data_IF_635807336717
#
_entry.id   IF_635807336717
#
_cell.length_a   1.000
_cell.length_b   1.000
_cell.length_c   1.000
_cell.angle_alpha   90.00
_cell.angle_beta   90.00
_cell.angle_gamma   90.00
#
_symmetry.space_group_name_H-M   'P 1'
#
loop_
_entity.id
_entity.type
_entity.pdbx_description
1 polymer ?
#
# COMPACT_ATOMS: atom_id res chain seq x y z
N UNK A 1 -30.62 1.06 20.81
CA UNK A 1 -29.92 1.33 19.40
C UNK A 1 -29.68 0.28 18.46
N UNK A 2 -29.79 -0.28 17.61
CA UNK A 2 -29.44 -1.76 16.39
C UNK A 2 -27.57 -0.95 16.08
N UNK A 3 -26.76 -1.49 16.28
CA UNK A 3 -25.35 -0.68 16.40
C UNK A 3 -24.96 -0.99 14.44
N UNK A 4 -24.87 -0.11 13.70
CA UNK A 4 -24.52 -0.24 12.11
C UNK A 4 -24.27 -1.32 11.70
N UNK A 5 -24.12 -2.21 10.77
CA UNK A 5 -23.58 -2.90 10.47
C UNK A 5 -22.23 -3.27 10.29
N UNK A 6 -21.38 -3.46 10.70
CA UNK A 6 -19.50 -3.67 10.68
C UNK A 6 -18.93 -4.41 9.42
N UNK A 7 -18.59 -3.85 8.49
CA UNK A 7 -18.21 -4.72 7.19
C UNK A 7 -17.00 -5.39 7.31
N UNK A 8 -16.13 -6.74 7.43
CA UNK A 8 -14.69 -7.13 7.38
C UNK A 8 -14.25 -7.55 6.34
N UNK A 9 -13.36 -7.06 6.00
CA UNK A 9 -12.37 -7.19 5.07
C UNK A 9 -11.40 -8.76 5.34
N UNK A 10 -11.08 -9.39 4.45
CA UNK A 10 -9.87 -10.38 3.89
C UNK A 10 -9.46 -10.02 2.92
N UNK A 11 -7.91 -9.86 2.43
CA UNK A 11 -7.44 -10.04 1.30
C UNK A 11 -6.45 -11.36 0.90
N UNK A 12 -6.78 -11.91 -0.38
CA UNK A 12 -5.78 -12.76 -0.86
C UNK A 12 -5.17 -12.41 -1.83
N UNK A 13 -4.20 -13.38 -2.64
CA UNK A 13 -4.01 -13.69 -3.82
C UNK A 13 -5.00 -14.12 -4.92
N UNK A 14 -4.85 -13.66 -6.01
CA UNK A 14 -4.79 -14.33 -7.53
C UNK A 14 -5.89 -15.67 -7.53
N UNK A 15 -5.51 -16.41 -6.72
CA UNK A 15 -5.74 -17.39 -6.69
C UNK A 15 -7.33 -18.05 -5.78
N UNK A 16 -7.54 -17.12 -4.96
CA UNK A 16 -8.35 -16.58 -3.76
C UNK A 16 -7.66 -17.62 -2.82
N UNK A 17 -6.85 -17.67 -2.28
CA UNK A 17 -5.94 -18.40 -1.34
C UNK A 17 -5.26 -17.66 -0.27
N UNK A 18 -5.76 -17.59 1.46
CA UNK A 18 -4.94 -16.99 2.03
C UNK A 18 -3.58 -16.72 2.48
N UNK A 19 -3.17 -16.52 2.09
CA UNK A 19 -1.59 -16.44 1.83
C UNK A 19 -0.47 -17.48 3.31
N UNK A 20 -1.24 -16.67 4.41
CA UNK A 20 -0.57 -17.21 5.55
C UNK A 20 -1.02 -18.94 5.78
N UNK A 21 -2.41 -19.24 5.22
CA UNK A 21 -2.31 -20.40 5.21
C UNK A 21 -2.15 -21.72 4.26
N UNK A 22 -1.62 -21.13 3.24
CA UNK A 22 -0.83 -22.02 2.01
C UNK A 22 0.20 -22.01 3.11
N UNK A 23 0.43 -21.25 3.38
CA UNK A 23 2.37 -21.32 4.13
C UNK A 23 2.17 -22.08 5.51
N UNK A 24 1.07 -21.61 6.31
CA UNK A 24 1.05 -23.18 7.11
C UNK A 24 0.05 -24.68 7.03
N UNK A 25 0.49 -24.96 5.15
CA UNK A 25 0.12 -26.25 4.74
C UNK A 25 -1.07 -26.69 5.09
N UNK A 26 -2.35 -25.86 5.06
CA UNK A 26 -3.74 -26.00 5.90
C UNK A 26 -4.43 -24.66 4.66
N UNK A 27 -4.48 -24.73 3.20
CA UNK A 27 -5.19 -23.68 2.52
C UNK A 27 -6.10 -23.52 2.34
N UNK A 28 -7.27 -22.16 2.81
CA UNK A 28 -8.10 -22.24 2.85
C UNK A 28 -8.69 -21.13 1.47
N UNK A 29 -9.30 -21.34 0.57
CA UNK A 29 -9.89 -20.80 -0.27
C UNK A 29 -11.10 -20.07 0.06
N UNK A 30 -10.91 -18.82 -0.29
CA UNK A 30 -12.21 -18.08 -0.04
C UNK A 30 -13.19 -18.08 -1.29
N UNK A 31 -12.75 -18.04 -2.34
CA UNK A 31 -13.38 -18.00 -3.56
C UNK A 31 -14.38 -19.38 -4.02
N UNK A 32 -13.16 -20.45 -2.93
CA UNK A 32 -14.56 -21.31 -3.14
C UNK A 32 -15.42 -21.68 -2.38
N UNK A 33 -15.62 -20.87 -1.34
CA UNK A 33 -16.42 -21.06 0.40
C UNK A 33 -17.09 -19.90 0.10
N UNK A 34 -17.53 -18.86 -1.31
CA UNK A 34 -18.60 -17.64 -1.06
C UNK A 34 -20.25 -18.41 -0.85
N UNK A 35 -20.30 -17.52 0.07
CA UNK A 35 -21.85 -18.15 0.65
C UNK A 35 -21.99 -19.28 1.59
N UNK A 36 -20.74 -19.74 2.24
CA UNK A 36 -20.29 -20.89 3.07
C UNK A 36 -19.74 -19.85 4.41
N UNK A 37 -19.82 -20.97 5.01
CA UNK A 37 -19.12 -20.89 6.42
C UNK A 37 -17.89 -22.13 6.90
N UNK A 38 -17.18 -21.38 7.13
CA UNK A 38 -15.69 -21.75 6.82
C UNK A 38 -15.05 -21.55 8.44
N UNK A 39 -14.96 -23.15 8.90
CA UNK A 39 -14.04 -23.33 9.85
C UNK A 39 -12.67 -22.84 9.69
N UNK A 40 -11.61 -22.39 11.01
CA UNK A 40 -10.40 -22.63 10.55
C UNK A 40 -9.75 -24.06 10.57
N UNK A 41 -9.05 -24.44 10.09
CA UNK A 41 -8.69 -25.92 9.96
C UNK A 41 -7.13 -26.27 11.28
N UNK A 42 -6.63 -25.45 11.54
CA UNK A 42 -5.95 -25.71 12.98
C UNK A 42 -6.08 -24.02 13.79
N UNK A 43 -6.73 -24.24 14.67
CA UNK A 43 -7.54 -23.21 15.42
C UNK A 43 -6.24 -23.17 16.77
N UNK A 44 -6.09 -22.20 17.27
CA UNK A 44 -5.19 -21.97 18.89
C UNK A 44 -5.92 -22.27 19.66
N UNK A 45 -5.89 -23.28 20.61
CA UNK A 45 -6.64 -23.88 21.59
C UNK A 45 -6.47 -22.87 22.92
N UNK A 46 -4.96 -22.61 23.05
CA UNK A 46 -4.42 -21.93 24.09
C UNK A 46 -3.77 -20.63 23.71
N UNK A 47 -4.67 -19.30 23.83
CA UNK A 47 -4.30 -18.11 23.34
C UNK A 47 -2.77 -17.78 23.46
N UNK A 48 -2.18 -16.70 22.64
CA UNK A 48 -0.53 -16.95 23.11
C UNK A 48 0.74 -18.18 22.84
N UNK A 49 -0.29 -18.97 23.78
CA UNK A 49 0.62 -20.48 24.01
C UNK A 49 0.99 -21.12 22.78
N UNK A 50 -0.18 -21.63 21.94
CA UNK A 50 -0.68 -22.15 20.96
C UNK A 50 -0.17 -21.69 19.55
N UNK A 51 -0.03 -20.46 19.53
CA UNK A 51 -0.28 -19.71 18.26
C UNK A 51 0.51 -19.39 17.23
N UNK A 52 0.49 -19.77 16.15
CA UNK A 52 1.39 -20.38 14.92
C UNK A 52 1.06 -19.02 14.14
N UNK A 53 1.98 -18.97 12.78
CA UNK A 53 1.43 -18.11 12.21
C UNK A 53 -0.20 -18.04 11.34
N UNK A 54 -0.66 -19.29 10.77
CA UNK A 54 -2.16 -18.93 10.58
C UNK A 54 -2.73 -19.90 11.82
N UNK A 55 -3.31 -19.38 12.94
CA UNK A 55 -3.80 -19.45 13.92
C UNK A 55 -5.69 -18.87 13.99
N UNK A 56 -5.93 -17.77 13.15
CA UNK A 56 -7.05 -17.52 13.07
C UNK A 56 -7.17 -16.74 11.76
N UNK A 57 -8.23 -16.24 11.57
CA UNK A 57 -8.88 -15.35 10.12
C UNK A 57 -8.52 -14.33 11.36
N UNK A 58 -7.65 -13.62 10.17
CA UNK A 58 -7.66 -12.29 10.33
C UNK A 58 -8.65 -10.95 9.86
N UNK A 59 -8.62 -10.16 10.00
CA UNK A 59 -9.96 -9.43 9.49
C UNK A 59 -9.48 -8.34 10.29
N UNK A 60 -10.11 -7.06 9.35
CA UNK A 60 -10.17 -5.40 9.29
C UNK A 60 -11.55 -4.94 8.74
N UNK A 61 -12.06 -3.75 9.32
CA UNK A 61 -13.10 -3.35 9.13
C UNK A 61 -12.28 -2.00 8.66
N UNK A 62 -11.51 -1.16 8.36
CA UNK A 62 -11.12 -0.73 7.93
C UNK A 62 -10.06 -1.05 6.39
N UNK A 63 -10.44 -1.12 5.10
CA UNK A 63 -10.12 -1.36 4.20
C UNK A 63 -8.96 -0.83 3.62
N UNK A 64 -8.15 -0.42 4.11
CA UNK A 64 -6.81 0.34 3.77
C UNK A 64 -5.56 -0.51 4.36
N UNK A 65 -5.98 -1.25 5.74
CA UNK A 65 -5.47 -1.95 6.26
C UNK A 65 -5.81 -3.34 5.86
N UNK A 66 -6.83 -3.42 4.70
CA UNK A 66 -6.65 -5.26 4.49
C UNK A 66 -5.44 -5.91 3.99
N UNK A 67 -4.86 -5.04 3.33
CA UNK A 67 -3.01 -5.87 2.85
C UNK A 67 -2.24 -5.46 4.20
N UNK A 68 -2.41 -5.72 5.19
CA UNK A 68 -1.76 -5.48 6.64
C UNK A 68 -1.41 -7.04 6.90
N UNK A 69 -0.25 -7.66 7.06
CA UNK A 69 0.11 -8.79 7.46
C UNK A 69 -1.00 -10.06 7.17
N UNK A 70 -0.98 -9.76 5.67
CA UNK A 70 -1.28 -10.75 4.39
C UNK A 70 -0.41 -12.04 4.40
N UNK A 71 0.63 -11.58 4.98
CA UNK A 71 1.91 -12.99 4.34
C UNK A 71 2.29 -13.24 3.07
N UNK A 72 1.33 -12.28 1.89
CA UNK A 72 1.40 -11.72 0.53
C UNK A 72 3.28 -10.90 0.68
N UNK A 73 3.74 -12.09 -0.05
CA UNK A 73 5.68 -11.77 -0.28
C UNK A 73 6.13 -12.19 -1.48
N UNK A 74 6.63 -11.96 -2.33
CA UNK A 74 6.63 -10.16 -2.54
C UNK A 74 5.07 -9.90 -3.01
N UNK A 75 5.20 -8.92 -2.62
CA UNK A 75 4.15 -7.45 -2.88
C UNK A 75 3.54 -7.70 -4.86
N UNK A 76 2.55 -8.29 -4.71
CA UNK A 76 1.95 -8.84 -5.88
C UNK A 76 0.16 -7.68 -5.96
N UNK A 77 0.23 -7.93 -7.65
CA UNK A 77 -1.33 -7.05 -7.67
C UNK A 77 -1.54 -7.64 -9.49
N UNK A 78 -2.53 -8.21 -9.75
CA UNK A 78 -3.89 -7.82 -8.60
C UNK A 78 -3.81 -8.88 -7.43
N UNK A 79 -4.43 -8.45 -6.27
CA UNK A 79 -5.09 -8.89 -4.99
C UNK A 79 -6.85 -9.20 -5.23
N UNK A 80 -7.29 -10.11 -4.37
CA UNK A 80 -8.93 -10.31 -4.18
C UNK A 80 -8.68 -9.33 -2.98
N UNK A 81 -9.94 -8.89 -2.90
CA UNK A 81 -10.56 -8.57 -1.38
C UNK A 81 -12.26 -8.90 -1.38
N UNK A 82 -12.15 -9.66 -0.11
CA UNK A 82 -13.37 -10.36 0.01
C UNK A 82 -14.34 -9.77 1.46
N UNK A 83 -15.56 -9.70 1.20
CA UNK A 83 -15.99 -9.40 2.41
C UNK A 83 -16.51 -10.69 3.30
N UNK A 84 -16.77 -10.25 4.68
CA UNK A 84 -16.08 -11.71 5.43
C UNK A 84 -17.42 -11.13 6.83
N UNK A 85 -18.06 -12.19 7.41
CA UNK A 85 -18.95 -12.16 8.96
C UNK A 85 -17.65 -13.00 9.55
N UNK A 86 -17.48 -12.34 10.38
CA UNK A 86 -16.84 -13.10 11.72
C UNK A 86 -18.31 -13.97 12.67
N UNK A 87 -18.18 -15.16 12.86
CA UNK A 87 -18.93 -15.95 13.40
C UNK A 87 -18.23 -16.72 14.78
N UNK A 88 -18.44 -15.21 15.69
CA UNK A 88 -17.39 -15.35 17.13
C UNK A 88 -16.01 -14.76 17.16
N UNK A 89 -15.64 -14.22 17.95
CA UNK A 89 -14.33 -13.30 18.60
C UNK A 89 -13.73 -14.17 19.23
N UNK A 90 -12.42 -14.05 18.39
CA UNK A 90 -10.94 -14.83 19.57
C UNK A 90 -10.15 -14.13 20.12
N UNK A 91 -10.34 -12.47 19.33
CA UNK A 91 -9.68 -11.76 19.95
C UNK A 91 -9.06 -10.82 18.56
N UNK A 92 -8.25 -9.63 19.29
CA UNK A 92 -8.11 -8.54 18.30
C UNK A 92 -6.75 -8.35 18.62
N UNK A 93 -5.45 -9.15 18.94
CA UNK A 93 -4.29 -8.65 19.13
C UNK A 93 -4.27 -7.09 20.76
N UNK A 94 -4.81 -6.37 20.89
CA UNK A 94 -4.87 -5.26 22.10
C UNK A 94 -6.53 -4.43 20.88
N UNK A 95 -7.24 -4.35 21.73
CA UNK A 95 -8.10 -3.26 20.93
C UNK A 95 -7.27 -1.79 21.19
N UNK A 96 -6.52 -1.30 21.73
CA UNK A 96 -5.85 -0.09 22.11
C UNK A 96 -5.06 0.40 20.87
N UNK A 97 -4.06 -0.92 19.97
CA UNK A 97 -3.31 -0.52 19.29
C UNK A 97 -4.01 -1.39 17.70
N UNK A 98 -4.94 -1.96 17.74
CA UNK A 98 -5.74 -2.61 16.68
C UNK A 98 -7.09 -2.74 16.68
N UNK A 99 -7.77 -1.20 16.88
CA UNK A 99 -9.02 -1.18 17.08
C UNK A 99 -10.33 -1.83 15.96
N UNK A 100 -9.63 -1.85 14.89
CA UNK A 100 -9.57 -2.37 13.59
C UNK A 100 -9.89 -3.54 13.17
N UNK A 101 -9.33 -4.31 14.04
CA UNK A 101 -9.15 -6.49 13.48
C UNK A 101 -10.19 -6.59 14.04
N UNK A 102 -9.89 -7.98 14.02
CA UNK A 102 -10.80 -8.97 14.58
C UNK A 102 -10.40 -10.33 14.10
N UNK A 103 -9.95 -11.15 15.26
CA UNK A 103 -9.79 -12.33 14.78
C UNK A 103 -10.48 -13.27 15.33
N UNK A 104 -10.78 -14.53 14.33
CA UNK A 104 -11.74 -15.37 14.61
C UNK A 104 -11.62 -17.18 13.97
N UNK A 105 -11.72 -17.63 14.22
CA UNK A 105 -11.73 -19.23 14.24
C UNK A 105 -12.60 -19.42 13.43
N UNK A 106 -13.73 -19.40 12.69
CA UNK A 106 -15.40 -19.15 12.00
C UNK A 106 -15.21 -18.06 11.43
N UNK A 107 -15.37 -18.02 10.14
CA UNK A 107 -15.72 -16.42 9.01
C UNK A 107 -16.94 -17.78 8.38
N UNK A 108 -17.90 -16.61 7.49
CA UNK A 108 -18.88 -16.63 6.69
C UNK A 108 -18.26 -15.87 5.60
N UNK A 109 -17.88 -16.63 4.36
CA UNK A 109 -17.34 -15.31 3.16
C UNK A 109 -19.01 -14.60 2.31
N UNK A 110 -18.86 -13.37 2.53
CA UNK A 110 -20.21 -12.87 1.95
C UNK A 110 -19.97 -12.73 0.94
N UNK A 111 -19.07 -11.95 -0.22
CA UNK A 111 -18.67 -11.76 -1.50
C UNK A 111 -17.35 -11.40 -1.76
N UNK A 112 -16.80 -11.44 -3.28
CA UNK A 112 -15.56 -10.73 -3.33
C UNK A 112 -16.25 -9.26 -3.70
N UNK A 113 -15.69 -8.19 -3.60
CA UNK A 113 -15.42 -6.81 -4.04
C UNK A 113 -14.75 -6.10 -4.75
N UNK A 114 -13.92 -5.08 -4.95
CA UNK A 114 -13.27 -4.34 -5.90
C UNK A 114 -12.10 -4.32 -5.38
N UNK A 115 -10.86 -5.00 -5.79
CA UNK A 115 -9.89 -5.22 -4.59
C UNK A 115 -8.93 -3.83 -4.82
N UNK A 116 -9.07 -2.65 -5.73
CA UNK A 116 -8.73 -1.87 -5.42
C UNK A 116 -8.92 -0.72 -4.16
N UNK A 117 -10.14 -0.98 -3.48
CA UNK A 117 -9.88 -0.35 -1.88
C UNK A 117 -9.09 -1.11 -1.15
N UNK A 118 -8.69 -2.12 -1.99
CA UNK A 118 -7.51 -2.32 -0.45
C UNK A 118 -6.44 -1.25 -0.26
N UNK A 119 -6.22 -0.44 -1.57
CA UNK A 119 -5.15 0.60 -1.35
C UNK A 119 -5.90 2.01 -0.81
N UNK A 120 -6.48 1.52 -0.43
CA UNK A 120 -7.72 2.83 0.37
C UNK A 120 -8.52 3.55 -0.85
N UNK A 121 -9.14 4.49 -0.36
CA UNK A 121 -10.27 5.40 -1.04
C UNK A 121 -9.78 5.63 -2.04
N UNK A 122 -8.81 5.97 -2.44
CA UNK A 122 -8.24 6.55 -3.77
C UNK A 122 -7.76 5.98 -4.49
N UNK A 123 -7.86 4.18 -4.45
CA UNK A 123 -6.89 3.36 -4.76
C UNK A 123 -6.83 2.72 -6.41
N UNK A 124 -8.19 3.59 -7.17
CA UNK A 124 -8.31 3.29 -8.59
C UNK A 124 -7.28 4.36 -9.19
N UNK A 125 -7.35 5.58 -8.09
CA UNK A 125 -6.18 6.81 -8.94
C UNK A 125 -5.26 6.31 -8.98
N UNK A 126 -4.59 5.89 -7.87
CA UNK A 126 -3.15 5.25 -7.45
C UNK A 126 -2.56 3.75 -7.72
N UNK A 127 -4.01 3.51 -8.97
CA UNK A 127 -3.98 2.22 -9.62
C UNK A 127 -2.80 2.71 -11.21
N UNK A 128 -3.89 4.01 -11.80
CA UNK A 128 -3.71 4.44 -12.69
C UNK A 128 -2.58 5.08 -12.81
N UNK A 129 -1.81 5.73 -11.62
CA UNK A 129 -0.76 6.43 -12.09
C UNK A 129 0.02 5.26 -11.79
N UNK A 130 -0.08 4.26 -11.24
CA UNK A 130 1.51 3.23 -11.26
C UNK A 130 0.92 2.65 -12.12
N UNK A 131 0.54 2.37 -13.18
CA UNK A 131 -0.09 1.83 -13.91
C UNK A 131 -0.01 2.08 -15.12
N UNK A 132 0.14 3.11 -15.28
CA UNK A 132 -0.29 4.29 -16.83
C UNK A 132 0.89 5.72 -16.89
N UNK A 133 1.16 5.89 -15.51
CA UNK A 133 2.13 7.16 -15.95
C UNK A 133 3.45 7.09 -15.06
N UNK A 134 3.80 6.47 -14.25
CA UNK A 134 5.06 5.86 -13.75
C UNK A 134 5.95 5.07 -14.69
N UNK A 135 4.94 3.83 -15.56
CA UNK A 135 6.05 3.26 -16.04
C UNK A 135 7.33 4.38 -17.69
N UNK A 136 6.43 5.22 -18.30
CA UNK A 136 6.69 6.68 -18.94
C UNK A 136 8.26 7.01 -18.25
N UNK A 137 7.34 7.98 -17.01
CA UNK A 137 7.76 9.15 -16.39
C UNK A 137 9.29 8.36 -15.82
N UNK A 138 9.84 6.75 -15.37
CA UNK A 138 10.69 6.33 -14.88
C UNK A 138 11.90 6.34 -15.89
N UNK A 139 11.56 6.08 -17.01
CA UNK A 139 12.51 6.20 -18.21
C UNK A 139 13.25 7.44 -18.43
N UNK A 140 12.29 8.47 -18.31
CA UNK A 140 12.76 10.12 -18.29
C UNK A 140 13.75 10.36 -17.05
N UNK A 141 13.07 10.17 -15.75
CA UNK A 141 13.81 10.62 -14.77
C UNK A 141 15.01 10.08 -15.00
N UNK A 142 15.37 8.45 -14.97
CA UNK A 142 16.20 7.94 -15.42
C UNK A 142 17.40 8.84 -16.10
N UNK A 143 16.66 9.02 -17.68
CA UNK A 143 17.69 9.47 -18.49
C UNK A 143 18.00 10.98 -18.13
N UNK A 144 17.39 11.46 -17.35
CA UNK A 144 17.14 12.58 -16.83
C UNK A 144 18.81 13.17 -15.84
N UNK A 145 18.84 11.75 -14.82
CA UNK A 145 19.79 12.07 -13.51
C UNK A 145 20.70 11.54 -14.24
N UNK A 146 20.76 10.60 -14.97
CA UNK A 146 22.48 10.05 -16.34
C UNK A 146 23.00 11.39 -17.18
N UNK A 147 22.51 12.24 -17.57
CA UNK A 147 22.54 13.18 -18.43
C UNK A 147 23.26 13.80 -17.58
N UNK A 148 22.72 14.49 -15.99
CA UNK A 148 23.34 15.63 -15.42
C UNK A 148 23.44 14.89 -13.91
N UNK A 149 24.06 13.84 -13.41
CA UNK A 149 24.15 13.47 -11.98
C UNK A 149 24.45 14.30 -11.27
N UNK A 150 24.94 15.85 -11.34
CA UNK A 150 25.88 16.55 -10.33
C UNK A 150 24.61 17.31 -10.03
N UNK A 151 23.97 17.73 -11.38
CA UNK A 151 23.21 18.98 -11.23
C UNK A 151 21.54 18.47 -10.36
N UNK A 152 21.73 16.69 -10.65
CA UNK A 152 20.21 16.35 -10.30
C UNK A 152 20.45 15.75 -9.02
N UNK A 153 21.70 15.56 -8.36
CA UNK A 153 21.72 15.54 -6.85
C UNK A 153 21.61 16.74 -6.43
N UNK A 154 21.92 17.99 -6.60
CA UNK A 154 22.17 18.96 -6.24
C UNK A 154 20.15 19.63 -5.92
N UNK A 155 19.97 19.18 -6.90
CA UNK A 155 18.31 19.74 -7.47
C UNK A 155 17.42 18.81 -6.40
N UNK A 156 17.76 17.38 -6.30
CA UNK A 156 17.45 16.82 -5.02
C UNK A 156 17.82 17.00 -3.65
N UNK A 157 19.06 17.38 -3.38
CA UNK A 157 19.43 17.94 -2.37
C UNK A 157 18.32 18.98 -1.58
N UNK A 158 18.71 20.56 -2.73
CA UNK A 158 17.62 21.45 -2.58
C UNK A 158 15.96 21.48 -1.97
N UNK A 159 15.41 20.34 -2.75
CA UNK A 159 14.24 19.62 -2.69
C UNK A 159 14.10 19.16 -1.23
N UNK A 160 14.66 18.08 -1.11
CA UNK A 160 14.83 16.84 0.06
C UNK A 160 14.81 18.26 1.58
N UNK A 161 15.56 19.02 1.68
CA UNK A 161 16.30 20.29 2.55
C UNK A 161 15.43 21.50 2.51
N UNK A 162 15.90 22.22 1.40
CA UNK A 162 16.03 23.38 1.35
C UNK A 162 14.65 24.23 0.69
N UNK A 163 13.27 23.26 1.14
CA UNK A 163 12.44 23.72 0.80
C UNK A 163 11.86 24.83 0.92
N UNK A 164 12.02 26.34 -0.26
CA UNK A 164 11.50 27.80 0.09
C UNK A 164 10.93 28.51 0.93
N UNK A 165 11.01 29.46 1.43
CA UNK A 165 9.74 30.27 2.45
C UNK A 165 8.39 29.89 1.54
N UNK A 166 8.41 28.97 0.51
CA UNK A 166 7.06 28.85 -0.27
C UNK A 166 7.06 27.94 -0.65
N UNK A 167 7.85 26.37 -0.16
CA UNK A 167 8.08 25.09 -0.55
C UNK A 167 8.56 24.39 0.61
N UNK A 168 7.69 23.30 0.71
CA UNK A 168 7.83 21.90 2.10
C UNK A 168 9.03 21.35 1.27
N UNK A 169 9.83 21.06 2.47
CA UNK A 169 10.71 19.98 2.18
C UNK A 169 10.20 18.59 1.76
N UNK A 170 10.82 17.91 0.11
CA UNK A 170 10.34 16.70 0.10
C UNK A 170 10.05 15.20 1.25
N UNK A 171 11.14 15.61 2.37
CA UNK A 171 11.01 14.90 3.16
C UNK A 171 9.83 15.25 4.83
N UNK A 172 9.65 16.65 4.52
CA UNK A 172 9.03 16.92 5.37
C UNK A 172 7.04 16.77 4.39
N UNK A 173 7.07 16.38 2.97
CA UNK A 173 5.50 16.40 2.51
C UNK A 173 5.56 14.39 2.82
N UNK A 174 6.78 13.80 2.83
CA UNK A 174 6.57 12.41 3.25
C UNK A 174 5.85 12.35 4.54
N UNK A 175 6.54 13.30 5.64
CA UNK A 175 6.58 12.40 6.67
C UNK A 175 5.19 12.99 6.84
N UNK A 176 4.02 14.17 6.21
CA UNK A 176 2.81 14.66 6.52
C UNK A 176 1.51 13.65 5.99
N UNK A 177 1.84 13.10 4.72
CA UNK A 177 1.60 11.43 4.37
C UNK A 177 1.50 10.57 4.97
N UNK A 178 2.74 10.07 5.24
CA UNK A 178 2.77 8.92 6.88
C UNK A 178 2.31 8.93 7.99
N UNK A 179 2.08 10.77 8.48
CA UNK A 179 0.98 10.64 9.40
C UNK A 179 -0.08 10.84 9.45
N UNK A 180 -0.90 10.67 8.14
CA UNK A 180 -1.89 11.34 7.84
C UNK A 180 -2.72 9.37 7.22
N UNK A 181 -1.35 8.60 6.50
CA UNK A 181 -1.97 7.32 6.10
C UNK A 181 -2.34 6.79 7.65
N UNK A 182 -1.82 6.55 8.97
CA UNK A 182 -1.61 6.57 10.28
C UNK A 182 -3.04 6.52 10.77
N UNK A 183 -3.30 8.01 10.51
CA UNK A 183 -4.60 8.52 11.36
C UNK A 183 -5.86 8.01 10.54
N UNK A 184 -5.98 7.85 8.99
CA UNK A 184 -7.25 7.46 8.13
C UNK A 184 -6.83 5.58 8.53
N UNK A 185 -5.71 5.25 8.71
CA UNK A 185 -5.91 3.78 8.85
C UNK A 185 -5.72 2.90 7.54
N UNK A 186 -4.36 4.12 6.84
CA UNK A 186 -4.32 3.44 5.30
C UNK A 186 -2.77 3.07 5.19
N UNK A 187 -1.98 2.40 6.14
CA UNK A 187 -0.84 2.84 6.26
C UNK A 187 -0.56 1.21 5.98
N UNK A 188 -0.90 0.20 5.84
CA UNK A 188 -1.06 -0.78 4.63
C UNK A 188 -0.72 -0.40 3.62
N UNK A 189 -1.95 0.00 2.92
CA UNK A 189 -1.96 0.91 1.85
C UNK A 189 -0.97 1.15 1.17
N UNK A 190 -0.62 2.40 2.13
CA UNK A 190 0.67 3.21 1.89
C UNK A 190 1.63 2.22 1.12
N UNK A 191 2.42 1.21 2.09
CA UNK A 191 3.11 0.51 1.96
C UNK A 191 2.86 -0.51 0.94
N UNK A 192 2.17 -0.25 0.46
CA UNK A 192 1.62 -1.55 -1.06
C UNK A 192 1.76 -0.71 -1.98
N UNK A 193 1.36 0.67 -1.94
CA UNK A 193 1.51 1.68 -3.25
C UNK A 193 2.75 1.98 -3.39
N UNK A 194 3.68 2.02 -2.39
CA UNK A 194 5.26 2.53 -3.02
C UNK A 194 5.73 1.15 -3.06
N UNK A 195 5.56 -0.33 -3.00
CA UNK A 195 5.83 -1.42 -3.31
C UNK A 195 5.58 -1.43 -5.08
N UNK A 196 4.05 -1.28 -5.54
CA UNK A 196 4.26 -1.23 -6.72
C UNK A 196 4.43 -0.44 -7.40
N UNK A 197 4.28 0.98 -6.68
CA UNK A 197 5.67 1.83 -7.76
C UNK A 197 6.86 1.52 -7.99
N UNK A 198 7.44 0.91 -6.93
CA UNK A 198 8.98 0.67 -7.21
C UNK A 198 8.88 -0.60 -8.21
N UNK A 199 8.35 -1.57 -8.38
CA UNK A 199 7.84 -2.77 -8.94
C UNK A 199 7.68 -1.74 -10.69
N UNK A 200 6.86 -0.94 -10.43
CA UNK A 200 6.67 -0.62 -12.25
C UNK A 200 7.94 0.18 -12.41
N UNK A 201 8.75 1.18 -11.97
CA UNK A 201 10.18 1.41 -12.01
C UNK A 201 10.97 0.42 -11.97
N UNK A 202 10.97 -0.83 -12.01
CA UNK A 202 12.03 -2.23 -12.38
C UNK A 202 11.39 -2.72 -13.09
N UNK A 203 10.32 -2.80 -13.71
CA UNK A 203 9.83 -3.10 -14.74
C UNK A 203 9.91 -2.07 -16.19
N UNK A 204 9.93 -0.92 -15.98
CA UNK A 204 9.87 0.30 -17.05
C UNK A 204 11.72 0.37 -16.97
N UNK A 205 12.39 -0.04 -16.35
CA UNK A 205 14.19 0.15 -16.64
C UNK A 205 14.64 -1.03 -16.59
N UNK A 206 13.97 -2.36 -16.88
CA UNK A 206 14.86 -3.47 -16.75
C UNK A 206 16.15 -3.70 -18.05
N UNK A 207 15.34 -3.07 -19.25
CA UNK A 207 16.25 -3.14 -20.46
C UNK A 207 16.93 -2.05 -20.73
N UNK A 208 16.97 -1.14 -19.50
CA UNK A 208 18.41 0.11 -19.76
C UNK A 208 19.35 0.19 -19.52
N UNK A 209 20.42 1.09 -19.63
CA UNK A 209 21.44 1.33 -18.91
C UNK A 209 21.36 2.11 -17.80
N UNK A 210 20.31 2.27 -17.25
CA UNK A 210 20.29 3.21 -16.28
C UNK A 210 21.38 3.10 -15.13
N UNK A 211 21.67 4.06 -14.44
CA UNK A 211 22.79 3.72 -13.08
C UNK A 211 21.76 3.54 -12.03
N UNK A 212 22.43 2.82 -10.98
CA UNK A 212 21.82 2.67 -10.11
C UNK A 212 21.54 3.88 -8.96
N UNK A 213 22.34 5.19 -9.61
CA UNK A 213 21.46 6.25 -8.93
C UNK A 213 20.10 7.16 -9.55
N UNK A 214 20.47 6.72 -11.04
CA UNK A 214 19.14 6.86 -11.54
C UNK A 214 18.49 6.17 -11.46
N UNK A 215 18.18 4.95 -11.05
CA UNK A 215 17.21 3.99 -10.42
C UNK A 215 17.01 4.30 -9.23
N UNK A 216 17.47 4.63 -8.25
CA UNK A 216 17.07 4.98 -7.00
C UNK A 216 16.43 6.32 -6.93
N UNK A 217 17.21 6.92 -7.56
CA UNK A 217 15.92 8.48 -8.09
C UNK A 217 14.85 8.17 -8.89
N UNK A 218 14.43 7.66 -9.71
CA UNK A 218 13.23 6.93 -10.26
C UNK A 218 12.27 6.22 -9.18
N UNK A 219 12.91 5.47 -8.69
CA UNK A 219 12.35 4.78 -7.48
C UNK A 219 11.71 5.94 -6.25
N UNK A 220 12.06 6.99 -5.83
CA UNK A 220 11.75 8.14 -5.27
C UNK A 220 10.95 8.52 -5.68
N UNK A 221 10.94 9.00 -6.60
CA UNK A 221 9.66 10.21 -7.80
C UNK A 221 8.68 9.03 -7.66
N UNK A 222 8.26 7.96 -8.64
CA UNK A 222 7.31 7.35 -8.58
C UNK A 222 6.62 6.85 -7.07
N UNK A 223 7.42 6.50 -5.65
CA UNK A 223 6.63 6.69 -4.82
C UNK A 223 6.13 8.01 -4.61
N UNK A 224 6.60 9.34 -4.67
CA UNK A 224 6.32 10.35 -4.58
C UNK A 224 5.02 10.62 -5.15
N UNK A 225 5.16 10.12 -6.36
CA UNK A 225 4.40 9.85 -7.12
C UNK A 225 2.88 9.11 -6.78
N UNK A 226 2.66 8.07 -6.61
CA UNK A 226 1.88 7.26 -5.99
C UNK A 226 1.06 7.58 -4.66
N UNK A 227 1.95 8.16 -3.59
CA UNK A 227 1.15 8.12 -2.62
C UNK A 227 0.80 9.47 -2.55
N UNK A 228 1.28 10.93 -3.70
CA UNK A 228 0.19 11.67 -3.75
C UNK A 228 -1.58 11.58 -4.15
N UNK A 229 -1.26 10.55 -5.48
CA UNK A 229 -2.52 9.69 -5.49
C UNK A 229 -3.08 9.36 -4.52
N UNK A 230 -2.77 8.75 -3.59
CA UNK A 230 -3.68 8.04 -2.12
C UNK A 230 -4.17 9.30 -1.78
N UNK A 231 -3.64 10.36 -1.52
CA UNK A 231 -4.11 11.82 -0.58
C UNK A 231 -4.62 12.81 -1.56
N UNK A 232 -4.73 12.95 -2.45
CA UNK A 232 -5.41 13.62 -3.75
C UNK A 232 -6.45 14.89 -2.86
N UNK A 233 -7.40 13.83 -2.29
CA UNK A 233 -8.19 14.76 -1.29
C UNK A 233 -7.91 15.28 -0.42
N UNK A 234 -6.74 15.08 0.34
CA UNK A 234 -6.39 14.77 1.64
C UNK A 234 -5.86 16.13 1.99
N UNK A 235 -4.38 16.18 1.25
CA UNK A 235 -3.29 16.49 1.63
C UNK A 235 -3.67 18.06 0.62
N UNK A 236 -2.75 19.21 1.03
CA UNK A 236 -2.59 20.79 0.58
C UNK A 236 -2.37 20.32 -0.77
N UNK A 237 -2.81 21.28 -1.62
CA UNK A 237 -2.10 20.99 -3.35
C UNK A 237 -0.05 21.34 -3.30
N UNK A 238 -0.06 22.03 -1.97
CA UNK A 238 1.63 22.49 -1.60
C UNK A 238 2.32 21.07 -1.15
N UNK A 239 1.67 20.25 -0.64
CA UNK A 239 2.18 19.07 -0.04
C UNK A 239 1.79 17.85 -1.05
N UNK A 240 1.12 18.04 -2.15
CA UNK A 240 0.83 16.91 -3.29
C UNK A 240 1.89 17.59 -4.28
N UNK A 241 2.38 18.55 -4.25
CA UNK A 241 3.30 19.41 -5.38
C UNK A 241 4.86 18.98 -5.01
N UNK A 242 4.85 18.73 -3.83
CA UNK A 242 6.20 18.48 -3.33
C UNK A 242 6.28 17.00 -3.21
N UNK A 243 5.76 16.07 -3.00
CA UNK A 243 5.33 15.13 -3.44
C UNK A 243 5.71 14.03 -4.98
N UNK A 244 5.15 14.90 -5.51
CA UNK A 244 5.39 14.89 -7.21
C UNK A 244 6.35 15.15 -7.61
N UNK A 245 7.44 15.79 -6.59
CA UNK A 245 8.89 16.37 -7.24
C UNK A 245 8.55 17.77 -8.23
N UNK A 246 7.27 18.62 -8.45
CA UNK A 246 7.35 19.26 -9.72
C UNK A 246 8.36 20.14 -9.78
N UNK A 247 8.88 20.57 -8.46
CA UNK A 247 10.44 21.73 -8.46
C UNK A 247 11.17 20.48 -8.93
N UNK A 248 11.46 19.65 -9.46
CA UNK A 248 12.94 18.77 -9.64
C UNK A 248 12.47 18.99 -11.45
N UNK A 249 11.55 18.94 -11.86
CA UNK A 249 11.51 18.75 -13.59
C UNK A 249 11.42 20.11 -14.08
N UNK A 250 11.79 21.65 -13.26
CA UNK A 250 12.18 22.78 -14.06
C UNK A 250 13.53 22.96 -14.23
N UNK A 251 14.10 23.13 -15.30
CA UNK A 251 15.42 23.10 -15.53
C UNK A 251 15.71 25.03 -14.62
N UNK A 252 16.71 24.71 -14.35
CA UNK A 252 17.67 26.12 -13.62
C UNK A 252 17.91 27.31 -14.61
N UNK A 253 17.46 27.30 -15.77
CA UNK A 253 17.55 27.81 -16.82
C UNK A 253 16.47 29.13 -16.63
N UNK A 254 15.55 28.90 -15.67
CA UNK A 254 14.47 29.44 -16.20
C UNK A 254 14.24 30.73 -14.79
N UNK A 255 15.93 30.63 -13.61
CA UNK A 255 16.02 31.49 -12.65
C UNK A 255 16.96 32.39 -12.77
N UNK A 256 17.10 32.84 -14.19
CA UNK A 256 17.99 34.13 -14.45
C UNK A 256 17.30 35.30 -13.63
#
# INVERSE_FOLDING_TARGET
MARKPVTWYIATLADGIIELSRHAGTPVNLAANVGQVVDHPQPCTNLWFDERPFSYFRMVKRVGEALEDTGIWPITWPVRLWIVEPLGEAGNWGQRHYPYRLLSHRIRVLEETDAHRALGAAGRDVLDVVQQQIPEQAVRWAADWDADPEGMRQRQWNWAQCGGRACGSGRWAESVALTTSHAHRESAAQTWIEHLARRAVDQALEDTNASMYAYSYAYGRATGHAVSAQHQDRLDPYVLDALRGTGLDSSTADAA
#
